data_IF_937603379556
#
_entry.id   IF_937603379556
#
_cell.length_a   1.000
_cell.length_b   1.000
_cell.length_c   1.000
_cell.angle_alpha   90.00
_cell.angle_beta   90.00
_cell.angle_gamma   90.00
#
_symmetry.space_group_name_H-M   'P 1'
#
loop_
_entity.id
_entity.type
_entity.pdbx_description
1 polymer ?
#
# COMPACT_ATOMS: atom_id res chain seq x y z
N UNK A 1 -1.59 5.20 0.16
CA UNK A 1 -0.11 4.94 0.95
C UNK A 1 -0.12 4.99 1.65
N UNK A 2 0.60 4.58 2.38
CA UNK A 2 1.55 3.94 3.42
C UNK A 2 2.61 4.98 3.83
N UNK A 3 3.07 5.33 5.09
CA UNK A 3 4.35 5.66 5.75
C UNK A 3 5.38 5.40 5.02
N UNK A 4 6.63 6.17 5.02
CA UNK A 4 7.76 5.47 4.65
C UNK A 4 8.26 4.81 6.13
N UNK A 5 8.92 4.04 5.55
CA UNK A 5 9.97 3.10 6.96
C UNK A 5 11.29 2.66 5.86
N UNK A 6 12.53 3.26 6.85
CA UNK A 6 13.54 3.15 6.57
C UNK A 6 14.25 1.70 6.31
N UNK A 7 14.27 0.71 7.61
CA UNK A 7 14.33 -0.17 7.86
C UNK A 7 13.83 -1.21 6.44
N UNK A 8 12.28 -1.02 6.42
CA UNK A 8 11.37 -1.89 5.39
C UNK A 8 12.06 -1.00 4.41
N UNK A 9 12.44 -0.26 3.78
CA UNK A 9 12.64 -0.13 2.72
C UNK A 9 13.98 -0.82 2.01
N UNK A 10 14.89 -0.63 3.18
CA UNK A 10 16.38 -1.05 3.02
C UNK A 10 16.62 -2.73 2.76
N UNK A 11 15.52 -3.55 3.16
CA UNK A 11 14.97 -5.04 3.19
C UNK A 11 14.24 -5.32 1.97
N UNK A 12 13.83 -4.16 1.48
CA UNK A 12 13.49 -4.42 0.20
C UNK A 12 13.29 -3.33 -1.24
N UNK A 13 14.53 -2.82 -1.32
CA UNK A 13 14.37 -1.48 -2.26
C UNK A 13 13.60 -1.41 -3.47
N UNK A 14 13.16 -2.54 -3.98
CA UNK A 14 12.29 -2.37 -4.92
C UNK A 14 11.05 -1.70 -4.54
N UNK A 15 10.32 -1.57 -3.44
CA UNK A 15 9.18 -1.12 -3.02
C UNK A 15 9.04 0.07 -4.09
N UNK A 16 8.02 0.72 -4.52
CA UNK A 16 7.94 1.79 -5.28
C UNK A 16 7.66 3.41 -4.52
N UNK A 17 7.77 4.12 -4.49
CA UNK A 17 7.69 5.32 -3.63
C UNK A 17 7.23 6.17 -4.37
N UNK A 18 6.48 6.67 -3.56
CA UNK A 18 5.54 8.20 -3.73
C UNK A 18 5.87 9.53 -3.09
N UNK A 19 5.32 10.80 -3.29
CA UNK A 19 4.86 11.97 -2.40
C UNK A 19 3.79 11.87 -1.84
N UNK A 20 3.59 12.73 -1.17
CA UNK A 20 2.36 12.83 -0.60
C UNK A 20 1.22 13.13 -1.55
N UNK A 21 1.42 13.87 -2.41
CA UNK A 21 1.09 14.64 -3.26
C UNK A 21 1.24 13.51 -4.82
N UNK A 22 1.50 12.53 -4.35
CA UNK A 22 0.79 11.28 -5.56
C UNK A 22 2.40 11.31 -6.64
N UNK A 23 3.53 12.10 -6.67
CA UNK A 23 4.31 12.02 -7.67
C UNK A 23 5.10 10.88 -7.39
N UNK A 24 5.72 10.50 -8.23
CA UNK A 24 6.37 8.93 -8.37
C UNK A 24 8.14 9.34 -7.53
N UNK A 25 8.50 8.83 -6.97
CA UNK A 25 9.97 9.18 -6.37
C UNK A 25 10.90 7.83 -6.06
N UNK A 26 12.47 8.09 -6.20
CA UNK A 26 13.08 7.03 -6.18
C UNK A 26 14.33 7.09 -5.35
N UNK A 27 14.91 6.51 -4.50
CA UNK A 27 16.11 7.00 -3.81
C UNK A 27 17.09 6.49 -4.77
N UNK A 28 18.17 7.81 -4.97
CA UNK A 28 19.57 7.15 -4.85
C UNK A 28 20.75 7.15 -3.94
N UNK A 29 20.56 7.30 -2.90
CA UNK A 29 21.85 7.36 -2.15
C UNK A 29 20.80 7.13 -0.43
N UNK A 30 21.07 6.42 0.26
CA UNK A 30 20.76 6.13 1.66
C UNK A 30 21.91 6.67 2.85
N UNK A 31 22.73 6.87 2.45
CA UNK A 31 23.97 7.25 3.22
C UNK A 31 24.82 8.60 3.05
N UNK A 32 24.10 9.53 2.17
CA UNK A 32 24.49 11.22 2.56
C UNK A 32 25.40 11.40 3.51
N UNK A 33 26.40 11.90 3.39
CA UNK A 33 27.17 12.34 4.59
C UNK A 33 26.42 13.93 5.32
N UNK A 34 25.40 14.13 6.01
CA UNK A 34 24.20 14.95 6.40
C UNK A 34 23.50 14.10 7.75
N UNK A 35 23.76 15.34 9.24
CA UNK A 35 22.96 14.44 9.99
C UNK A 35 21.78 14.36 9.73
N UNK A 36 20.90 15.46 9.17
CA UNK A 36 19.62 15.80 9.12
C UNK A 36 18.75 14.99 7.78
N UNK A 37 20.08 15.12 6.89
CA UNK A 37 19.06 14.55 5.22
C UNK A 37 19.86 14.10 4.88
N UNK A 38 20.14 12.21 5.12
CA UNK A 38 20.60 11.37 5.07
C UNK A 38 20.53 11.17 3.26
N UNK A 39 19.42 11.13 3.05
CA UNK A 39 18.73 10.53 1.88
C UNK A 39 18.48 11.42 0.74
N UNK A 40 18.81 10.52 -0.19
CA UNK A 40 18.44 11.47 -1.57
C UNK A 40 17.95 10.97 -2.86
N UNK A 41 16.81 11.63 -2.90
CA UNK A 41 15.86 11.28 -3.85
C UNK A 41 15.45 12.14 -5.26
N UNK A 42 14.96 11.48 -6.10
CA UNK A 42 14.76 11.55 -7.37
C UNK A 42 13.16 11.94 -7.26
N UNK A 43 12.17 13.08 -7.49
CA UNK A 43 10.96 13.14 -7.63
C UNK A 43 10.45 13.75 -9.49
N UNK A 44 9.37 13.00 -9.66
CA UNK A 44 8.99 13.18 -11.38
C UNK A 44 8.59 15.30 -10.98
N UNK A 45 8.41 15.68 -11.76
CA UNK A 45 7.44 16.67 -11.75
C UNK A 45 6.61 16.57 -12.13
N UNK A 46 6.11 17.61 -12.25
CA UNK A 46 4.16 17.81 -12.78
C UNK A 46 4.03 17.16 -13.99
N UNK A 47 4.83 17.69 -14.97
CA UNK A 47 4.68 17.24 -16.14
C UNK A 47 5.50 16.01 -16.78
N UNK A 48 5.82 15.13 -16.03
CA UNK A 48 6.77 13.73 -15.61
C UNK A 48 7.49 13.78 -16.97
N UNK A 49 8.20 15.37 -17.75
CA UNK A 49 9.33 15.85 -18.35
C UNK A 49 10.37 15.00 -17.73
N UNK A 50 11.09 15.37 -16.26
CA UNK A 50 12.06 15.40 -15.43
C UNK A 50 11.77 14.75 -14.24
N UNK A 51 13.10 14.89 -13.60
CA UNK A 51 12.92 14.64 -11.81
C UNK A 51 13.74 15.73 -11.09
N UNK A 52 13.19 16.28 -10.47
CA UNK A 52 13.93 17.12 -8.85
C UNK A 52 14.34 16.40 -7.99
N UNK A 53 15.54 16.88 -7.93
CA UNK A 53 16.76 16.37 -6.59
C UNK A 53 16.17 17.03 -5.51
N UNK A 54 15.80 16.08 -4.41
CA UNK A 54 14.93 16.86 -3.30
C UNK A 54 15.77 15.66 -1.88
N UNK A 55 15.90 16.48 -0.50
CA UNK A 55 16.99 15.58 0.48
C UNK A 55 16.03 15.46 1.92
N UNK A 56 16.12 14.21 2.09
CA UNK A 56 14.96 13.71 3.38
C UNK A 56 15.61 13.33 4.23
N UNK A 57 15.02 13.13 5.67
CA UNK A 57 15.49 12.72 6.68
C UNK A 57 15.28 11.11 6.87
N UNK A 58 15.49 10.42 7.63
CA UNK A 58 15.51 8.50 7.51
C UNK A 58 14.07 8.80 7.75
N UNK A 59 13.18 9.24 8.48
CA UNK A 59 11.77 8.96 8.56
C UNK A 59 11.17 9.38 7.28
N UNK A 60 11.96 9.72 6.15
CA UNK A 60 11.13 10.33 4.81
C UNK A 60 10.57 11.50 4.94
N UNK A 61 10.73 12.20 6.11
CA UNK A 61 10.14 13.99 6.10
C UNK A 61 10.90 14.41 4.91
N UNK A 62 10.43 16.07 4.88
CA UNK A 62 11.26 17.05 4.17
C UNK A 62 11.57 18.03 4.88
N UNK A 63 11.24 18.12 6.24
CA UNK A 63 11.48 18.66 7.28
C UNK A 63 11.81 17.98 8.47
N UNK A 64 12.84 18.66 9.20
CA UNK A 64 13.58 17.82 10.55
C UNK A 64 12.20 18.12 11.42
N UNK A 65 11.37 19.26 11.18
CA UNK A 65 10.57 20.00 12.31
C UNK A 65 8.87 19.27 12.27
N UNK A 66 9.05 17.87 11.81
CA UNK A 66 7.99 17.06 11.89
C UNK A 66 6.44 17.56 11.44
N UNK A 67 6.33 18.84 10.85
CA UNK A 67 5.44 19.05 10.02
C UNK A 67 4.92 18.03 9.19
N UNK A 68 3.90 17.72 8.35
CA UNK A 68 3.46 17.40 7.43
C UNK A 68 3.44 18.54 5.99
N UNK A 69 4.20 17.68 5.27
CA UNK A 69 4.07 18.50 3.55
C UNK A 69 4.03 17.46 2.57
N UNK A 70 3.85 18.26 1.22
CA UNK A 70 2.87 17.44 -0.15
C UNK A 70 4.47 16.91 -0.39
N UNK A 71 5.49 16.85 0.62
CA UNK A 71 6.84 16.05 -0.48
C UNK A 71 7.22 15.10 0.49
N UNK A 72 6.36 14.92 1.83
CA UNK A 72 7.11 13.60 2.50
C UNK A 72 6.50 12.12 1.43
N UNK A 73 7.79 11.62 2.00
CA UNK A 73 7.81 9.82 1.49
C UNK A 73 6.71 8.71 1.76
N UNK A 74 6.50 8.47 1.11
CA UNK A 74 5.21 6.96 1.21
C UNK A 74 5.49 6.18 0.60
N UNK A 75 5.06 4.57 0.74
CA UNK A 75 5.29 3.20 0.42
C UNK A 75 4.12 3.58 -1.07
N UNK A 76 4.07 3.43 -2.14
CA UNK A 76 3.01 3.14 -3.15
C UNK A 76 2.60 1.93 -2.79
N UNK A 77 0.99 2.15 -2.11
CA UNK A 77 0.06 0.94 -2.47
C UNK A 77 -0.69 0.45 -3.69
N UNK A 78 -1.16 -0.76 -3.71
CA UNK A 78 -1.83 -1.11 -4.37
C UNK A 78 -3.56 -1.33 -4.35
N UNK A 79 -4.82 -1.05 -4.02
CA UNK A 79 -5.48 -1.20 -4.03
C UNK A 79 -6.24 -2.85 -4.36
N UNK A 80 -6.40 -3.46 -3.64
CA UNK A 80 -7.03 -4.78 -4.34
C UNK A 80 -8.32 -5.00 -3.89
N UNK A 81 -8.93 -5.93 -4.64
CA UNK A 81 -10.72 -6.15 -4.15
C UNK A 81 -10.52 -7.41 -4.54
N UNK A 82 -11.48 -8.50 -3.84
CA UNK A 82 -12.08 -9.72 -4.07
C UNK A 82 -13.74 -9.64 -3.48
N UNK A 83 -14.16 -11.27 -3.37
CA UNK A 83 -15.12 -11.49 -3.30
C UNK A 83 -14.95 -12.59 -2.30
N UNK A 84 -15.45 -12.79 -1.17
CA UNK A 84 -15.59 -14.32 -0.19
C UNK A 84 -16.95 -14.68 -0.23
N UNK A 85 -17.04 -15.80 0.55
CA UNK A 85 -18.62 -16.34 0.67
C UNK A 85 -18.38 -16.10 1.95
N UNK A 86 -19.89 -16.51 3.10
CA UNK A 86 -19.98 -16.29 3.88
C UNK A 86 -21.26 -17.39 4.15
N UNK A 87 -20.59 -17.66 4.84
CA UNK A 87 -21.98 -19.33 5.41
C UNK A 87 -22.23 -19.16 7.35
N UNK A 88 -23.02 -19.42 7.21
CA UNK A 88 -23.90 -20.14 8.61
C UNK A 88 -22.68 -21.32 9.44
N UNK A 89 -22.22 -20.65 10.51
CA UNK A 89 -21.48 -21.82 11.24
C UNK A 89 -22.32 -22.50 12.50
N UNK A 90 -21.94 -23.65 12.72
CA UNK A 90 -22.59 -24.51 13.86
C UNK A 90 -23.07 -23.63 15.21
N UNK A 91 -22.50 -22.98 15.70
CA UNK A 91 -23.09 -22.00 16.24
C UNK A 91 -23.79 -20.80 16.02
N UNK A 92 -24.25 -21.10 14.97
CA UNK A 92 -25.54 -19.89 14.04
C UNK A 92 -24.60 -18.61 13.88
N UNK A 93 -23.60 -18.12 14.31
CA UNK A 93 -22.43 -16.94 13.91
C UNK A 93 -22.01 -17.54 12.17
N UNK A 94 -22.01 -15.91 11.74
CA UNK A 94 -21.87 -16.04 10.32
C UNK A 94 -20.32 -16.34 9.95
N UNK A 95 -19.51 -17.00 9.67
CA UNK A 95 -18.47 -17.46 9.08
C UNK A 95 -17.89 -16.77 7.43
N UNK A 96 -16.72 -17.02 7.14
CA UNK A 96 -16.24 -16.98 5.69
C UNK A 96 -15.77 -18.10 5.58
N UNK A 97 -16.43 -18.86 4.17
CA UNK A 97 -15.99 -20.12 3.92
C UNK A 97 -14.21 -20.21 3.64
N UNK A 98 -13.77 -21.21 3.58
CA UNK A 98 -12.26 -21.32 3.43
C UNK A 98 -11.38 -20.11 3.18
N UNK A 99 -10.24 -19.89 3.31
CA UNK A 99 -9.21 -18.85 2.51
C UNK A 99 -9.33 -18.60 1.57
N UNK A 100 -10.03 -19.20 0.43
CA UNK A 100 -10.27 -18.54 -0.91
C UNK A 100 -10.96 -17.25 -1.57
N UNK A 101 -10.72 -16.88 -2.17
CA UNK A 101 -10.76 -15.44 -2.65
C UNK A 101 -10.98 -15.47 -4.24
N UNK A 102 -12.61 -14.90 -4.05
CA UNK A 102 -12.61 -15.19 -5.85
C UNK A 102 -12.68 -14.02 -6.51
N UNK A 103 -12.34 -13.85 -7.99
CA UNK A 103 -11.82 -12.61 -8.87
C UNK A 103 -13.42 -11.83 -8.79
N UNK A 104 -14.31 -12.61 -9.10
CA UNK A 104 -15.63 -12.27 -9.41
C UNK A 104 -16.56 -12.30 -8.20
N UNK A 105 -17.51 -11.39 -7.76
CA UNK A 105 -19.22 -12.13 -7.08
C UNK A 105 -20.11 -13.21 -7.94
N UNK A 106 -19.68 -13.20 -9.46
CA UNK A 106 -20.53 -14.30 -9.86
C UNK A 106 -19.64 -15.78 -9.42
N UNK A 107 -18.61 -16.17 -9.57
CA UNK A 107 -17.59 -16.89 -9.31
C UNK A 107 -18.00 -17.56 -7.89
N UNK A 108 -18.12 -16.47 -6.93
CA UNK A 108 -17.87 -16.71 -5.99
C UNK A 108 -19.33 -17.22 -5.32
N UNK A 109 -20.35 -17.03 -5.83
CA UNK A 109 -21.70 -16.92 -5.83
C UNK A 109 -22.24 -18.50 -6.31
N UNK A 110 -21.52 -19.07 -7.32
CA UNK A 110 -21.76 -20.54 -8.05
C UNK A 110 -20.69 -21.42 -7.08
N UNK A 111 -19.97 -21.05 -6.22
CA UNK A 111 -19.45 -21.85 -4.92
C UNK A 111 -20.24 -21.86 -4.10
N UNK A 112 -20.61 -20.82 -3.75
CA UNK A 112 -21.33 -20.55 -2.86
C UNK A 112 -22.40 -21.61 -2.64
N UNK A 113 -23.36 -21.35 -3.82
CA UNK A 113 -25.03 -22.14 -4.19
C UNK A 113 -24.75 -23.74 -3.60
N UNK A 114 -23.65 -24.18 -3.59
CA UNK A 114 -23.52 -25.69 -3.86
C UNK A 114 -23.70 -26.09 -2.08
N UNK A 115 -23.63 -24.97 -1.29
CA UNK A 115 -23.23 -25.58 0.28
C UNK A 115 -24.81 -24.75 0.86
N UNK A 116 -25.32 -26.09 1.63
CA UNK A 116 -26.74 -25.64 2.62
C UNK A 116 -26.24 -24.27 3.49
N UNK A 117 -25.63 -23.65 3.86
CA UNK A 117 -24.98 -23.32 5.02
C UNK A 117 -24.53 -21.69 4.44
N UNK A 118 -24.92 -21.72 2.76
CA UNK A 118 -24.49 -20.35 2.27
C UNK A 118 -25.32 -19.60 2.64
N UNK A 119 -24.98 -18.36 3.03
CA UNK A 119 -25.56 -16.94 3.40
C UNK A 119 -25.67 -15.99 2.15
N UNK A 120 -24.30 -15.71 1.25
CA UNK A 120 -23.82 -14.84 0.73
C UNK A 120 -22.54 -14.48 0.15
N UNK A 121 -22.46 -13.72 -0.75
CA UNK A 121 -20.80 -12.90 -0.78
C UNK A 121 -20.83 -11.93 -1.01
N UNK A 122 -19.25 -11.31 -0.05
CA UNK A 122 -19.35 -10.27 0.21
C UNK A 122 -18.16 -9.77 -0.58
N UNK A 123 -17.80 -8.60 -0.72
CA UNK A 123 -16.61 -7.98 -1.46
C UNK A 123 -15.64 -7.46 -0.19
N UNK A 124 -14.78 -7.34 -0.44
CA UNK A 124 -13.39 -7.20 0.73
C UNK A 124 -12.39 -6.67 -0.17
N UNK A 125 -11.72 -5.89 0.28
CA UNK A 125 -11.03 -4.35 -0.21
C UNK A 125 -9.35 -4.56 0.49
N UNK A 126 -8.42 -4.29 0.32
CA UNK A 126 -7.33 -4.24 0.75
C UNK A 126 -6.40 -3.36 0.16
N UNK A 127 -5.37 -2.98 1.00
CA UNK A 127 -4.18 -2.47 0.37
C UNK A 127 -2.61 -3.22 0.70
N UNK A 128 -2.12 -3.48 -1.17
CA UNK A 128 -0.59 -4.27 -0.41
C UNK A 128 0.73 -3.32 -0.41
#
# INVERSE_FOLDING_TARGET
>A
MRPFNFEEYLKNPSKKLVTRSGYNARIICTDRKDADYPIIVLVSNKSETGEDTLYYTEEGKFYTTGGETPFDLFFATKKREGWVNVFKGADGNSCVGDSHIFKSEEDAEKEGMTDKTYIGTTKIEWEE
#
